data_IF_686475540959
#
_entry.id   IF_686475540959
#
_cell.length_a   1.000
_cell.length_b   1.000
_cell.length_c   1.000
_cell.angle_alpha   90.00
_cell.angle_beta   90.00
_cell.angle_gamma   90.00
#
_symmetry.space_group_name_H-M   'P 1'
#
loop_
_entity.id
_entity.type
_entity.pdbx_description
1 polymer ?
#
# COMPACT_ATOMS: atom_id res chain seq x y z
N UNK A 1 1.35 -6.94 18.57
CA UNK A 1 0.93 -7.43 17.59
C UNK A 1 0.26 -9.08 17.91
N UNK A 2 -0.01 -9.61 18.71
CA UNK A 2 0.09 -10.95 19.04
C UNK A 2 -1.41 -11.52 18.48
N UNK A 3 -0.73 -12.82 18.00
CA UNK A 3 -1.05 -13.57 16.72
C UNK A 3 -1.81 -14.45 17.82
N UNK A 4 -3.69 -14.59 17.63
CA UNK A 4 -4.72 -14.97 17.84
C UNK A 4 -5.20 -15.97 16.99
N UNK A 5 -4.59 -16.42 15.75
CA UNK A 5 -5.25 -17.80 15.00
C UNK A 5 -3.83 -17.55 13.98
N UNK A 6 -3.23 -18.57 13.32
CA UNK A 6 -2.31 -19.01 11.96
C UNK A 6 -2.86 -20.34 11.69
N UNK A 7 -3.38 -20.44 10.03
CA UNK A 7 -3.84 -20.99 8.99
C UNK A 7 -2.54 -20.95 8.13
N UNK A 8 -1.65 -21.94 8.56
CA UNK A 8 -0.75 -22.28 7.28
C UNK A 8 -0.99 -22.73 5.97
N UNK A 9 -2.58 -23.49 6.08
CA UNK A 9 -2.70 -24.75 4.58
C UNK A 9 -4.02 -25.16 5.02
N UNK A 10 -4.53 -26.10 3.98
CA UNK A 10 -5.70 -25.98 4.00
C UNK A 10 -5.97 -27.69 4.95
N UNK A 11 -5.06 -28.55 5.19
CA UNK A 11 -4.61 -29.85 5.51
C UNK A 11 -3.23 -29.80 5.84
N UNK A 12 -2.88 -29.74 7.71
CA UNK A 12 -1.43 -30.22 7.93
C UNK A 12 -1.08 -31.80 8.06
N UNK A 13 -1.94 -32.93 7.64
CA UNK A 13 -1.48 -34.06 7.78
C UNK A 13 -1.07 -33.99 5.72
N UNK A 14 -1.51 -33.42 5.30
CA UNK A 14 -1.14 -33.37 3.40
C UNK A 14 0.06 -32.32 3.21
N UNK A 15 0.01 -31.37 3.97
CA UNK A 15 1.18 -30.58 3.81
C UNK A 15 1.36 -29.84 4.61
N UNK A 16 2.62 -30.06 5.78
CA UNK A 16 3.00 -29.35 6.89
C UNK A 16 3.79 -28.13 6.54
N UNK A 17 3.85 -27.16 4.95
CA UNK A 17 4.58 -26.21 5.01
C UNK A 17 3.69 -25.41 4.80
N UNK A 18 4.12 -24.32 6.05
CA UNK A 18 3.36 -23.14 6.63
C UNK A 18 3.41 -22.11 5.67
N UNK A 19 2.45 -21.79 4.85
CA UNK A 19 1.99 -20.72 3.96
C UNK A 19 2.25 -19.30 4.67
N UNK A 20 1.51 -19.17 5.93
CA UNK A 20 1.66 -18.07 6.50
C UNK A 20 2.74 -17.36 7.11
N UNK A 21 3.84 -18.13 7.15
CA UNK A 21 4.73 -17.80 7.64
C UNK A 21 6.41 -17.52 6.55
N UNK A 22 6.20 -18.92 5.63
CA UNK A 22 7.23 -19.39 5.15
C UNK A 22 7.02 -18.75 3.55
N UNK A 23 5.81 -18.78 2.94
CA UNK A 23 5.39 -18.42 1.44
C UNK A 23 5.96 -16.88 1.43
N UNK A 24 6.72 -16.95 0.07
CA UNK A 24 6.51 -15.45 -0.32
C UNK A 24 5.67 -15.17 -1.41
N UNK A 25 5.24 -14.60 -1.61
CA UNK A 25 4.30 -14.36 -2.55
C UNK A 25 3.73 -12.85 -3.31
N UNK A 26 3.63 -12.33 -4.07
CA UNK A 26 3.13 -10.94 -4.48
C UNK A 26 1.92 -10.60 -4.27
N UNK A 27 2.09 -9.90 -3.11
CA UNK A 27 0.58 -9.17 -2.80
C UNK A 27 -0.26 -8.59 -3.60
N UNK A 28 0.57 -7.97 -4.88
CA UNK A 28 -0.46 -7.27 -5.44
C UNK A 28 -0.80 -5.80 -5.08
N UNK A 29 -2.11 -5.55 -5.74
CA UNK A 29 -2.71 -4.26 -5.19
C UNK A 29 -3.04 -4.07 -3.67
N UNK A 30 -2.44 -5.31 -2.65
CA UNK A 30 -2.64 -5.44 -1.45
C UNK A 30 -1.44 -4.57 -0.57
N UNK A 31 -0.58 -4.22 -1.43
CA UNK A 31 0.95 -3.62 -1.14
C UNK A 31 0.15 -1.39 -1.11
N UNK A 32 -0.69 -1.22 -2.04
CA UNK A 32 -1.28 -0.14 -2.08
C UNK A 32 -1.19 0.60 -1.17
N UNK A 33 -1.74 0.32 -0.01
CA UNK A 33 -1.50 1.28 1.18
C UNK A 33 0.05 1.70 1.55
N UNK A 34 1.20 1.06 1.30
CA UNK A 34 1.90 1.45 1.90
C UNK A 34 2.04 3.03 0.80
N UNK A 35 2.18 2.76 -0.62
CA UNK A 35 1.98 3.90 -1.23
C UNK A 35 0.99 5.04 -1.18
N UNK A 36 0.03 4.61 -1.23
CA UNK A 36 -0.53 6.00 -0.81
C UNK A 36 -0.85 6.69 0.80
N UNK A 37 -0.35 5.97 1.93
CA UNK A 37 0.67 6.33 3.24
C UNK A 37 1.34 7.39 2.52
N UNK A 38 2.53 6.86 1.78
CA UNK A 38 3.38 7.83 1.73
C UNK A 38 3.38 8.69 0.79
N UNK A 39 1.85 9.18 -0.05
CA UNK A 39 1.63 10.34 -0.66
C UNK A 39 0.84 11.29 -0.22
N UNK A 40 -0.01 10.52 1.03
CA UNK A 40 -0.54 10.86 2.08
C UNK A 40 0.48 11.80 3.10
N UNK A 41 1.66 11.61 3.43
CA UNK A 41 2.49 11.93 3.92
C UNK A 41 3.58 13.06 3.07
N UNK A 42 3.01 13.37 2.08
CA UNK A 42 3.22 14.17 1.11
C UNK A 42 2.19 15.30 0.78
N UNK A 43 1.23 15.44 1.46
CA UNK A 43 0.10 16.63 1.39
C UNK A 43 -0.84 15.89 0.11
N UNK A 44 -0.70 14.51 -0.50
CA UNK A 44 -1.90 14.23 -1.15
C UNK A 44 -3.09 13.39 -0.26
N UNK A 45 -4.44 13.44 -0.37
CA UNK A 45 -5.18 12.96 0.58
C UNK A 45 -6.65 12.27 -0.66
N UNK A 46 -7.27 11.57 0.39
CA UNK A 46 -8.64 11.24 -0.52
C UNK A 46 -9.67 11.93 -1.15
N UNK A 47 -9.19 13.49 -1.05
CA UNK A 47 -10.15 14.45 -2.17
C UNK A 47 -8.84 14.65 -3.39
N UNK A 48 -7.80 14.38 -3.37
CA UNK A 48 -6.75 14.83 -4.01
C UNK A 48 -7.77 13.87 -5.85
N UNK A 49 -7.38 15.16 -6.67
CA UNK A 49 -7.88 14.52 -8.10
C UNK A 49 -6.71 14.09 -9.05
N UNK A 50 -6.32 12.68 -9.50
CA UNK A 50 -6.08 12.53 -10.53
C UNK A 50 -6.88 12.00 -11.68
N UNK A 51 -6.20 11.88 -12.70
CA UNK A 51 -6.63 11.35 -14.28
C UNK A 51 -6.02 10.21 -13.94
N UNK A 52 -7.24 9.24 -14.00
CA UNK A 52 -6.90 8.00 -14.98
C UNK A 52 -6.93 7.94 -16.10
N UNK A 53 -5.50 7.34 -16.70
CA UNK A 53 -5.36 7.45 -18.39
C UNK A 53 -4.03 6.33 -18.50
N UNK A 54 -3.57 6.02 -19.80
CA UNK A 54 -2.52 5.45 -20.04
C UNK A 54 -1.57 5.96 -19.45
N UNK A 55 -0.63 5.16 -18.92
CA UNK A 55 0.69 5.56 -18.17
C UNK A 55 1.68 4.86 -18.68
N UNK A 56 2.83 5.33 -19.34
CA UNK A 56 4.08 5.03 -19.63
C UNK A 56 5.17 5.53 -19.01
N UNK A 57 6.32 4.58 -18.71
CA UNK A 57 7.74 5.34 -18.19
C UNK A 57 8.64 4.31 -18.53
N UNK A 58 9.63 4.61 -19.86
CA UNK A 58 10.33 3.87 -20.29
C UNK A 58 9.08 2.60 -21.24
N UNK A 59 10.27 1.45 -20.61
CA UNK A 59 9.08 0.41 -21.29
C UNK A 59 8.09 -0.34 -20.33
N UNK A 60 8.20 0.29 -19.26
CA UNK A 60 6.90 -0.26 -18.21
C UNK A 60 5.72 0.57 -18.97
N UNK A 61 4.54 -0.40 -18.95
CA UNK A 61 3.45 0.74 -19.26
C UNK A 61 2.05 -0.23 -18.52
N UNK A 62 1.79 0.28 -17.13
CA UNK A 62 0.72 -0.56 -16.20
C UNK A 62 -0.83 0.04 -16.92
N UNK A 63 -1.00 -1.39 -17.03
CA UNK A 63 -3.23 -1.10 -17.13
C UNK A 63 -3.58 -1.78 -16.36
N UNK A 64 -4.84 -0.61 -16.29
CA UNK A 64 -5.77 -1.38 -15.15
C UNK A 64 -6.82 -2.49 -15.65
N UNK A 65 -6.87 -3.28 -14.43
CA UNK A 65 -7.92 -4.68 -14.57
C UNK A 65 -8.71 -4.63 -15.16
N UNK A 66 -9.74 -3.49 -15.03
CA UNK A 66 -10.61 -3.39 -16.51
C UNK A 66 -10.73 -2.85 -17.30
N UNK A 67 -9.02 -2.63 -18.15
CA UNK A 67 -9.08 -1.91 -19.67
C UNK A 67 -9.47 -0.81 -19.74
N UNK A 68 -10.38 0.17 -18.90
CA UNK A 68 -10.94 0.99 -19.04
C UNK A 68 -10.67 1.93 -18.12
N UNK A 69 -10.80 3.70 -18.60
CA UNK A 69 -10.38 4.52 -17.83
C UNK A 69 -11.28 5.49 -17.41
N UNK A 70 -11.22 5.88 -16.07
CA UNK A 70 -12.34 7.11 -15.86
C UNK A 70 -12.23 8.33 -16.09
N UNK A 71 -11.01 8.76 -16.26
CA UNK A 71 -10.39 10.26 -16.22
C UNK A 71 -10.59 10.50 -14.88
N UNK A 72 -10.67 11.70 -14.62
CA UNK A 72 -10.63 12.41 -13.33
C UNK A 72 -11.56 11.77 -12.19
N UNK A 73 -10.61 11.25 -11.24
CA UNK A 73 -10.71 10.71 -10.34
C UNK A 73 -10.31 11.33 -8.80
N UNK A 74 -11.35 11.29 -7.60
CA UNK A 74 -10.57 11.24 -6.26
C UNK A 74 -9.63 10.15 -6.02
N UNK A 75 -8.60 10.21 -5.45
CA UNK A 75 -7.37 9.50 -4.85
C UNK A 75 -8.59 8.27 -3.89
N UNK A 76 -9.14 8.77 -3.35
CA UNK A 76 -9.96 7.77 -2.82
C UNK A 76 -11.08 6.30 -3.51
N UNK A 77 -11.73 7.19 -4.90
CA UNK A 77 -12.20 6.02 -5.49
C UNK A 77 -11.38 5.38 -6.18
N UNK A 78 -9.97 5.93 -6.39
CA UNK A 78 -8.71 5.26 -7.27
C UNK A 78 -8.72 4.45 -6.22
N UNK A 79 -8.20 4.22 -5.08
CA UNK A 79 -8.04 3.40 -4.05
C UNK A 79 -8.78 1.94 -3.96
N UNK A 80 -10.13 3.02 -3.62
CA UNK A 80 -10.93 1.81 -3.85
C UNK A 80 -11.38 0.71 -5.21
N UNK A 81 -11.48 0.93 -6.33
CA UNK A 81 -11.30 0.30 -7.01
C UNK A 81 -9.45 -0.13 -7.95
N UNK A 82 -9.10 0.40 -6.97
CA UNK A 82 -7.89 -0.48 -7.03
C UNK A 82 -6.52 0.20 -8.70
N UNK A 83 -7.12 1.28 -8.91
CA UNK A 83 -6.63 1.72 -10.26
C UNK A 83 -5.05 1.68 -10.00
N UNK A 84 -4.90 0.96 -11.36
CA UNK A 84 -2.80 0.88 -11.51
C UNK A 84 -2.28 2.07 -12.04
N UNK A 85 -2.98 2.83 -12.77
CA UNK A 85 -2.54 3.86 -13.79
C UNK A 85 -2.31 5.01 -12.93
N UNK A 86 -3.29 5.09 -11.60
CA UNK A 86 -3.06 6.08 -10.21
C UNK A 86 -2.09 5.54 -9.31
N UNK A 87 -1.77 4.54 -9.13
CA UNK A 87 -1.11 4.03 -8.41
C UNK A 87 0.51 4.05 -8.96
N UNK A 88 0.79 4.03 -10.43
CA UNK A 88 1.90 4.73 -11.00
C UNK A 88 2.05 5.81 -11.08
N UNK A 89 1.10 6.62 -11.26
CA UNK A 89 1.16 8.04 -11.47
C UNK A 89 2.23 8.38 -9.99
N UNK A 90 1.79 7.96 -9.09
CA UNK A 90 1.51 8.28 -7.36
C UNK A 90 3.09 7.99 -7.19
N UNK A 91 3.49 6.77 -7.33
CA UNK A 91 5.18 6.18 -7.43
C UNK A 91 5.99 6.93 -7.84
N UNK A 92 5.61 7.37 -9.73
CA UNK A 92 6.77 8.47 -9.89
C UNK A 92 6.85 9.36 -9.18
N UNK A 93 5.48 10.55 -8.66
CA UNK A 93 6.10 11.36 -7.88
C UNK A 93 6.43 11.49 -6.15
N UNK A 94 6.08 10.38 -5.79
CA UNK A 94 6.45 9.87 -4.09
C UNK A 94 8.03 9.75 -4.26
N UNK A 95 7.93 8.81 -5.61
CA UNK A 95 9.09 7.89 -5.26
C UNK A 95 9.21 6.57 -4.83
N UNK A 96 9.76 5.29 -5.69
CA UNK A 96 9.58 4.23 -4.80
C UNK A 96 10.51 3.83 -3.60
N UNK A 97 11.49 4.63 -3.48
CA UNK A 97 12.15 4.37 -1.74
C UNK A 97 11.25 4.69 -0.62
N UNK A 98 10.71 5.76 -1.01
CA UNK A 98 9.60 6.32 0.19
C UNK A 98 8.84 5.36 0.42
N UNK A 99 8.20 4.53 -0.91
CA UNK A 99 7.24 3.56 -0.45
C UNK A 99 7.94 2.45 0.09
N UNK A 100 9.25 1.78 -0.34
CA UNK A 100 9.76 1.11 0.57
C UNK A 100 9.74 1.26 1.88
N UNK A 101 10.35 2.38 1.80
CA UNK A 101 10.73 3.24 3.65
C UNK A 101 9.46 3.07 4.54
N UNK A 102 8.60 3.31 4.04
CA UNK A 102 6.94 3.09 4.50
C UNK A 102 6.31 1.69 4.98
N UNK A 103 6.85 1.26 4.00
CA UNK A 103 6.74 -0.77 4.04
C UNK A 103 7.25 -0.91 5.08
N UNK A 104 8.98 -0.63 5.19
CA UNK A 104 9.58 -1.21 6.16
C UNK A 104 9.43 -0.59 7.41
N UNK A 105 9.25 0.79 7.72
CA UNK A 105 8.84 1.35 9.15
C UNK A 105 7.29 0.40 9.53
N UNK A 106 6.21 0.42 9.21
CA UNK A 106 5.53 -0.58 9.21
C UNK A 106 5.60 -2.32 9.48
N UNK A 107 7.14 -2.43 9.32
CA UNK A 107 7.11 -4.03 9.86
C UNK A 107 7.51 -4.49 8.73
N UNK A 108 7.77 -4.46 7.15
CA UNK A 108 7.71 -5.07 6.56
C UNK A 108 9.40 -5.67 6.55
N UNK A 109 10.42 -6.76 6.53
CA UNK A 109 11.67 -7.33 6.59
C UNK A 109 11.60 -8.05 4.78
N UNK A 110 10.71 -8.49 4.38
CA UNK A 110 10.99 -9.27 3.18
C UNK A 110 12.13 -8.22 2.10
N UNK A 111 12.80 -8.76 1.06
CA UNK A 111 13.44 -7.62 0.03
C UNK A 111 12.37 -7.42 -0.49
N UNK A 112 12.64 -5.62 -0.74
CA UNK A 112 11.47 -4.61 -1.76
C UNK A 112 12.39 -4.37 -2.53
N UNK A 113 11.94 -3.97 -3.96
CA UNK A 113 12.21 -3.51 -4.82
C UNK A 113 12.31 -1.87 -5.17
N UNK A 114 13.74 -1.13 -5.64
CA UNK A 114 13.30 0.07 -5.74
C UNK A 114 13.16 0.50 -6.51
N UNK A 115 12.15 0.29 -7.65
CA UNK A 115 11.85 0.62 -9.11
C UNK A 115 10.29 0.70 -8.67
N UNK A 116 9.75 1.80 -9.40
CA UNK A 116 8.10 1.64 -9.97
C UNK A 116 7.30 0.89 -9.44
N UNK A 117 7.78 -0.47 -10.19
CA UNK A 117 6.91 -1.97 -10.10
C UNK A 117 6.75 -2.48 -8.57
N UNK A 118 7.00 -1.72 -7.43
CA UNK A 118 7.18 -1.76 -5.68
C UNK A 118 5.09 -1.31 -5.95
N UNK A 119 4.92 -0.19 -6.57
CA UNK A 119 3.04 0.15 -6.47
C UNK A 119 2.46 -0.75 -6.69
N UNK A 120 2.97 -1.71 -7.23
CA UNK A 120 1.76 -2.60 -7.79
C UNK A 120 2.25 -4.13 -6.93
N UNK A 121 2.79 -3.78 -6.30
CA UNK A 121 3.09 -5.20 -5.07
C UNK A 121 3.89 -6.60 -5.96
N UNK A 122 5.02 -5.93 -6.55
CA UNK A 122 5.57 -7.25 -7.38
C UNK A 122 6.67 -7.74 -5.89
N UNK A 123 6.87 -6.65 -5.28
CA UNK A 123 8.35 -7.91 -4.10
C UNK A 123 7.18 -8.78 -3.43
N UNK A 124 7.98 -10.17 -3.16
CA UNK A 124 6.96 -11.12 -2.22
C UNK A 124 7.25 -11.02 -0.70
N UNK A 125 6.02 -11.01 -0.39
CA UNK A 125 6.14 -10.37 0.84
C UNK A 125 5.35 -12.57 1.87
N UNK A 126 5.62 -12.02 2.97
CA UNK A 126 4.68 -13.37 3.21
C UNK A 126 3.15 -12.96 4.17
N UNK A 127 2.16 -13.61 4.50
CA UNK A 127 1.15 -13.40 4.89
C UNK A 127 1.18 -12.59 6.01
N UNK A 128 1.95 -13.54 7.46
CA UNK A 128 2.23 -12.94 8.71
C UNK A 128 2.67 -11.68 8.57
N UNK A 129 3.72 -11.27 7.85
CA UNK A 129 4.61 -10.18 7.61
C UNK A 129 3.52 -9.01 7.43
N UNK A 130 2.56 -9.28 6.04
CA UNK A 130 1.90 -8.17 5.49
C UNK A 130 0.60 -7.90 5.79
N UNK A 131 0.01 -8.77 6.97
CA UNK A 131 -1.22 -9.07 7.82
C UNK A 131 -0.45 -7.91 8.98
N UNK A 132 0.83 -8.17 9.88
CA UNK A 132 1.04 -7.39 10.37
C UNK A 132 1.45 -5.65 10.49
N UNK A 133 2.08 -5.75 9.08
CA UNK A 133 1.97 -4.47 8.66
C UNK A 133 0.80 -3.65 8.37
N UNK A 134 -0.21 -4.19 8.57
CA UNK A 134 -1.98 -3.43 8.61
C UNK A 134 -2.18 -3.16 9.68
N UNK A 135 -1.48 -3.74 10.93
CA UNK A 135 -2.16 -3.36 12.32
C UNK A 135 -2.13 -2.08 13.11
N UNK A 136 -0.92 -1.48 12.32
CA UNK A 136 -0.94 -0.08 12.30
C UNK A 136 -2.19 0.91 12.38
N UNK A 137 -2.81 0.58 11.17
CA UNK A 137 -3.90 0.83 10.51
C UNK A 137 -5.54 1.10 11.35
N UNK A 138 -5.28 0.36 12.73
CA UNK A 138 -6.13 -0.46 13.51
C UNK A 138 -5.94 -0.04 15.01
N UNK A 139 -4.47 0.20 15.13
CA UNK A 139 -4.50 0.74 16.61
C UNK A 139 -3.41 2.25 16.93
N UNK A 140 -3.65 3.48 16.01
CA UNK A 140 -3.35 4.42 16.37
C UNK A 140 -1.89 4.67 15.54
N UNK A 141 -2.01 3.98 14.82
CA UNK A 141 -0.63 4.05 14.00
C UNK A 141 0.84 3.84 14.56
N UNK A 142 0.59 2.31 15.26
CA UNK A 142 1.63 1.48 16.12
C UNK A 142 2.44 0.74 15.57
N UNK A 143 3.55 0.48 14.78
CA UNK A 143 4.50 -0.86 14.35
C UNK A 143 4.34 -1.77 15.32
N UNK A 144 3.91 -2.98 14.85
CA UNK A 144 4.21 -4.28 15.73
C UNK A 144 5.25 -5.39 15.85
N UNK A 145 5.49 -6.43 16.33
CA UNK A 145 6.04 -7.25 15.80
C UNK A 145 5.39 -8.61 16.41
N UNK A 146 4.95 -9.38 15.79
CA UNK A 146 4.04 -10.36 15.25
C UNK A 146 4.80 -11.85 16.29
N UNK A 147 3.93 -12.06 17.21
CA UNK A 147 4.36 -12.98 18.29
C UNK A 147 3.32 -14.08 18.74
N UNK A 148 3.69 -14.96 19.09
CA UNK A 148 2.88 -15.97 19.39
C UNK A 148 3.34 -16.92 20.88
N UNK A 149 4.73 -16.59 21.50
CA UNK A 149 5.21 -16.31 23.02
C UNK A 149 4.88 -15.61 23.64
N UNK A 150 4.05 -15.15 24.69
CA UNK A 150 3.91 -14.43 25.59
C UNK A 150 5.10 -14.26 26.82
N UNK A 151 5.42 -15.28 27.35
CA UNK A 151 5.79 -15.65 28.79
C UNK A 151 6.68 -17.80 28.40
N UNK A 152 7.87 -17.65 29.16
CA UNK A 152 8.69 -18.63 29.34
C UNK A 152 8.86 -18.80 30.48
N UNK A 153 8.88 -19.66 31.06
CA UNK A 153 9.22 -20.00 32.78
C UNK A 153 9.92 -21.69 32.92
N UNK A 154 10.63 -21.45 33.64
CA UNK A 154 11.49 -23.08 34.11
C UNK A 154 9.76 -24.17 34.47
N UNK A 155 10.22 -25.13 34.95
CA UNK A 155 9.63 -26.25 35.88
C UNK A 155 9.12 -25.71 37.20
N UNK A 156 10.33 -24.87 38.00
CA UNK A 156 10.14 -24.86 39.33
C UNK A 156 10.10 -23.22 39.26
N UNK A 157 9.30 -22.32 38.21
CA UNK A 157 8.59 -21.51 38.59
C UNK A 157 10.06 -19.96 37.98
N UNK A 158 11.18 -20.05 37.51
CA UNK A 158 11.68 -19.03 37.41
C UNK A 158 11.19 -18.55 35.70
N UNK A 159 11.25 -17.10 35.96
CA UNK A 159 11.11 -16.45 34.61
C UNK A 159 11.76 -16.40 33.21
N UNK A 160 11.99 -16.88 32.63
CA UNK A 160 13.46 -16.85 31.62
C UNK A 160 12.44 -15.73 30.29
N UNK A 161 11.62 -15.59 30.18
CA UNK A 161 11.52 -14.37 29.38
C UNK A 161 9.49 -14.20 29.27
N UNK A 162 9.82 -12.77 29.66
CA UNK A 162 8.57 -12.39 29.44
C UNK A 162 8.54 -11.04 28.57
N UNK A 163 7.10 -11.03 27.77
CA UNK A 163 7.51 -10.06 26.62
C UNK A 163 6.78 -8.75 26.83
N UNK A 164 7.90 -7.58 27.21
CA UNK A 164 7.28 -6.00 27.23
C UNK A 164 7.32 -5.44 26.19
N UNK A 165 6.02 -4.92 25.71
CA UNK A 165 5.70 -3.70 24.75
C UNK A 165 6.09 -4.72 23.14
N UNK A 166 6.36 -3.63 21.77
CA UNK A 166 7.06 -3.67 20.64
C UNK A 166 8.04 -2.88 20.44
N UNK A 167 8.37 -2.27 21.35
CA UNK A 167 9.38 -1.28 21.59
C UNK A 167 9.29 -0.23 20.42
N UNK A 168 8.72 0.06 19.66
CA UNK A 168 7.91 1.19 18.39
C UNK A 168 7.42 2.26 19.37
N UNK A 169 7.78 3.62 18.52
CA UNK A 169 7.08 4.70 18.49
C UNK A 169 5.93 4.90 17.74
N UNK A 170 4.75 5.82 18.05
CA UNK A 170 3.83 5.96 16.46
C UNK A 170 4.66 6.13 15.41
N UNK A 171 4.36 5.32 14.49
CA UNK A 171 4.56 5.22 13.02
C UNK A 171 3.88 6.06 11.96
N UNK A 172 2.24 6.14 12.18
CA UNK A 172 1.79 6.90 11.35
C UNK A 172 0.53 8.41 12.40
N UNK A 173 0.45 9.33 11.83
CA UNK A 173 0.02 10.61 12.79
C UNK A 173 -1.23 9.89 12.44
N UNK A 174 -2.57 10.64 13.48
CA UNK A 174 -3.40 10.44 13.74
C UNK A 174 -4.00 11.10 12.71
N UNK A 175 -3.67 12.19 11.75
CA UNK A 175 -4.26 12.84 10.72
C UNK A 175 -4.01 12.07 9.42
N UNK A 176 -2.91 11.50 9.00
CA UNK A 176 -2.66 10.78 7.90
C UNK A 176 -3.55 9.37 7.98
N UNK A 177 -3.64 8.63 9.35
CA UNK A 177 -4.17 7.42 9.75
C UNK A 177 -5.91 7.84 9.14
N UNK A 178 -6.48 9.17 9.62
CA UNK A 178 -7.94 9.01 9.38
C UNK A 178 -8.28 9.13 7.79
N UNK A 179 -7.39 9.81 7.20
CA UNK A 179 -6.98 9.87 5.85
C UNK A 179 -7.30 8.38 5.08
N UNK A 180 -6.18 8.07 5.37
CA UNK A 180 -5.88 6.81 5.17
C UNK A 180 -7.21 5.52 4.87
N UNK A 181 -7.56 6.05 6.51
CA UNK A 181 -8.42 5.37 7.22
C UNK A 181 -10.06 5.10 5.99
N UNK A 182 -10.29 6.17 5.84
CA UNK A 182 -11.32 6.52 5.01
C UNK A 182 -11.29 6.09 3.84
N UNK A 183 -10.15 6.01 2.67
CA UNK A 183 -10.03 5.13 1.87
C UNK A 183 -9.62 3.66 1.81
N UNK A 184 -9.35 3.24 2.80
CA UNK A 184 -9.44 1.68 3.57
C UNK A 184 -11.11 1.12 3.56
N UNK A 185 -11.71 2.14 4.01
CA UNK A 185 -13.39 1.70 4.48
C UNK A 185 -13.86 1.99 2.88
N UNK A 186 -13.28 3.09 2.10
CA UNK A 186 -13.85 2.83 0.51
C UNK A 186 -14.01 1.45 -0.27
N UNK A 187 -13.08 0.95 0.16
CA UNK A 187 -12.57 -0.35 -0.70
C UNK A 187 -13.74 -1.36 -0.54
N UNK A 188 -14.11 -1.26 1.10
CA UNK A 188 -14.99 -2.28 1.18
C UNK A 188 -16.45 -1.93 1.27
N UNK A 189 -16.89 -0.70 1.19
CA UNK A 189 -18.33 -0.27 1.23
C UNK A 189 -18.45 0.34 -0.37
N UNK A 190 -17.68 0.50 -1.36
CA UNK A 190 -17.69 1.32 -2.40
C UNK A 190 -16.85 0.28 -3.91
N UNK A 191 -15.83 -0.14 -3.42
CA UNK A 191 -15.06 -0.74 -3.97
C UNK A 191 -14.85 -2.35 -4.39
N UNK A 192 -13.37 -2.91 -4.65
CA UNK A 192 -12.97 -4.15 -4.41
C UNK A 192 -13.37 -5.08 -3.37
N UNK A 193 -13.87 -4.57 -2.50
CA UNK A 193 -13.51 -5.84 -0.91
C UNK A 193 -15.11 -5.51 -0.50
N UNK A 194 -16.45 -5.53 -1.47
CA UNK A 194 -17.64 -5.57 -0.68
C UNK A 194 -17.79 -6.51 -0.08
N UNK A 195 -17.34 -7.55 -0.42
CA UNK A 195 -17.25 -8.96 0.21
C UNK A 195 -16.94 -9.12 1.57
N UNK A 196 -16.11 -8.49 1.86
CA UNK A 196 -15.37 -8.48 3.48
C UNK A 196 -16.49 -8.23 4.76
N UNK A 197 -17.80 -7.38 4.13
CA UNK A 197 -18.59 -6.51 5.18
C UNK A 197 -19.59 -7.72 6.01
N UNK A 198 -19.50 -7.38 6.93
CA UNK A 198 -20.44 -7.99 8.41
C UNK A 198 -20.82 -7.41 9.17
N UNK A 199 -22.10 -7.60 9.51
CA UNK A 199 -22.93 -6.45 10.95
C UNK A 199 -22.56 -5.05 10.72
N UNK A 200 -22.56 -4.20 11.69
CA UNK A 200 -22.02 -3.00 12.09
C UNK A 200 -20.91 -2.43 11.99
N UNK A 201 -19.99 -3.10 11.84
CA UNK A 201 -18.75 -3.02 12.04
C UNK A 201 -18.07 -2.18 11.09
N UNK A 202 -17.22 -1.05 11.80
CA UNK A 202 -16.25 0.02 10.67
C UNK A 202 -15.16 -1.03 10.40
N UNK A 203 -14.46 -1.36 8.74
CA UNK A 203 -13.61 -2.42 8.35
C UNK A 203 -12.96 -0.89 7.53
N UNK A 204 -11.71 -1.79 7.68
CA UNK A 204 -11.03 -1.25 6.60
C UNK A 204 -10.52 -2.40 5.92
N UNK A 205 -9.78 -2.64 5.09
CA UNK A 205 -9.26 -3.20 3.95
C UNK A 205 -9.00 -3.61 2.29
N UNK A 206 -8.23 -3.81 2.27
CA UNK A 206 -7.51 -4.20 0.73
C UNK A 206 -7.36 -5.42 0.54
N UNK A 207 -7.95 -5.44 -1.20
CA UNK A 207 -7.89 -6.47 -2.10
C UNK A 207 -6.50 -6.51 -2.61
N UNK A 208 -5.85 -7.66 -3.07
CA UNK A 208 -4.84 -7.94 -3.91
C UNK A 208 -4.57 -8.92 -5.06
N UNK A 209 -4.34 -8.63 -6.41
CA UNK A 209 -4.27 -9.99 -6.96
C UNK A 209 -2.89 -10.00 -7.63
N UNK A 210 -2.44 -10.71 -8.04
CA UNK A 210 -1.43 -10.50 -8.76
C UNK A 210 -1.59 -10.67 -9.87
N UNK A 211 -0.38 -11.05 -10.82
CA UNK A 211 -0.26 -10.67 -12.33
C UNK A 211 -1.41 -12.57 -12.75
N UNK A 212 -1.80 -13.06 -13.88
CA UNK A 212 -2.21 -14.08 -14.07
C UNK A 212 -3.16 -15.18 -12.83
N UNK A 213 -3.21 -13.86 -12.27
CA UNK A 213 -4.17 -14.84 -11.17
C UNK A 213 -3.15 -15.69 -10.00
N UNK A 214 -2.56 -15.76 -10.02
CA UNK A 214 -1.63 -16.79 -9.05
C UNK A 214 -2.15 -16.39 -7.69
N UNK A 215 -2.29 -15.11 -7.44
CA UNK A 215 -2.04 -14.87 -5.62
C UNK A 215 -3.64 -14.31 -5.59
N UNK A 216 -4.34 -14.34 -4.63
CA UNK A 216 -5.58 -13.50 -4.21
C UNK A 216 -5.17 -13.44 -2.82
N UNK A 217 -5.60 -12.38 -2.45
CA UNK A 217 -5.58 -11.90 -1.18
C UNK A 217 -6.55 -11.06 -0.58
N UNK A 218 -6.70 -10.86 0.23
CA UNK A 218 -7.49 -9.64 1.17
C UNK A 218 -7.23 -9.64 2.28
N UNK A 219 -6.45 -8.69 3.16
CA UNK A 219 -5.99 -7.89 4.17
C UNK A 219 -6.92 -7.10 5.08
N UNK A 220 -7.64 -7.28 6.07
CA UNK A 220 -8.47 -6.36 6.68
C UNK A 220 -8.32 -6.37 8.06
N UNK A 221 -9.15 -5.29 8.51
CA UNK A 221 -9.24 -4.89 9.82
C UNK A 221 -10.76 -4.30 10.60
N UNK A 222 -10.66 -4.17 11.72
CA UNK A 222 -11.22 -3.88 12.79
C UNK A 222 -10.77 -2.75 13.86
N UNK A 223 -11.21 -2.22 14.70
CA UNK A 223 -10.86 -1.70 15.91
C UNK A 223 -9.88 -2.89 16.78
N UNK A 224 -10.65 -3.80 16.27
CA UNK A 224 -10.06 -5.44 17.54
C UNK A 224 -9.09 -6.64 16.99
N UNK A 225 -9.65 -6.71 15.49
CA UNK A 225 -8.84 -7.58 15.02
C UNK A 225 -8.16 -7.15 13.77
N UNK A 226 -6.74 -7.41 13.37
CA UNK A 226 -6.54 -7.43 11.46
C UNK A 226 -6.30 -8.88 11.02
N UNK A 227 -6.66 -9.32 10.47
CA UNK A 227 -6.59 -10.76 9.82
C UNK A 227 -6.39 -10.75 8.44
N UNK A 228 -5.38 -11.43 7.70
CA UNK A 228 -5.04 -11.43 6.20
C UNK A 228 -5.61 -12.51 5.85
N UNK A 229 -5.88 -13.01 4.30
CA UNK A 229 -6.01 -14.07 3.76
C UNK A 229 -5.85 -14.34 2.59
N UNK A 230 -4.39 -15.30 1.74
CA UNK A 230 -3.74 -15.58 1.00
C UNK A 230 -4.70 -17.12 0.30
N UNK A 231 -4.87 -16.73 -1.06
CA UNK A 231 -5.00 -18.20 -1.55
C UNK A 231 -4.38 -17.84 -2.84
N UNK A 232 -3.85 -19.47 -3.50
CA UNK A 232 -2.84 -19.78 -4.85
C UNK A 232 -2.50 -20.96 -4.24
N UNK A 233 -1.83 -21.36 -5.36
CA UNK A 233 -0.89 -22.69 -5.56
C UNK A 233 0.18 -22.33 -5.55
N UNK A 234 0.88 -23.80 -4.53
CA UNK A 234 2.06 -23.85 -4.68
C UNK A 234 2.96 -23.69 -5.94
N UNK A 235 2.46 -24.24 -6.73
CA UNK A 235 3.49 -24.38 -7.99
C UNK A 235 3.44 -23.29 -9.06
N UNK A 236 2.91 -22.15 -8.31
CA UNK A 236 2.70 -20.65 -8.98
C UNK A 236 1.46 -20.72 -10.14
N UNK A 237 1.03 -22.13 -10.11
CA UNK A 237 -0.07 -22.24 -11.38
C UNK A 237 -1.31 -21.27 -11.08
N UNK A 238 -1.75 -20.69 -12.02
CA UNK A 238 -3.11 -19.62 -11.82
C UNK A 238 -4.21 -19.89 -11.08
N UNK A 239 -4.63 -19.00 -10.11
CA UNK A 239 -5.95 -20.20 -9.94
C UNK A 239 -6.72 -19.80 -10.83
N UNK A 240 -8.33 -19.94 -10.47
CA UNK A 240 -9.37 -20.06 -11.95
C UNK A 240 -9.96 -18.73 -11.76
N UNK A 241 -9.10 -17.59 -11.98
CA UNK A 241 -9.58 -16.39 -11.82
C UNK A 241 -9.89 -16.07 -10.36
N UNK A 242 -9.74 -16.90 -9.15
CA UNK A 242 -9.66 -15.99 -8.00
C UNK A 242 -9.40 -14.63 -7.63
N UNK A 243 -10.00 -13.97 -7.26
CA UNK A 243 -9.70 -12.53 -7.00
C UNK A 243 -9.33 -11.77 -5.70
N UNK A 244 -8.90 -11.20 -5.28
CA UNK A 244 -8.83 -11.06 -3.88
C UNK A 244 -10.47 -10.22 -3.41
N UNK A 245 -11.03 -10.30 -3.68
CA UNK A 245 -12.65 -9.41 -3.81
C UNK A 245 -13.75 -10.56 -3.45
N UNK A 246 -13.11 -11.74 -3.95
CA UNK A 246 -14.16 -12.88 -4.07
C UNK A 246 -13.39 -14.04 -2.77
N UNK A 247 -12.95 -15.34 -2.93
CA UNK A 247 -12.96 -16.08 -1.78
C UNK A 247 -12.03 -15.70 -0.63
N UNK A 248 -10.96 -14.90 -0.85
CA UNK A 248 -10.41 -14.07 0.22
C UNK A 248 -11.04 -13.38 0.97
N UNK A 249 -11.52 -12.07 0.82
CA UNK A 249 -12.37 -11.69 1.37
C UNK A 249 -14.15 -12.08 1.90
N UNK A 250 -13.99 -13.19 1.21
CA UNK A 250 -15.38 -14.08 1.90
C UNK A 250 -14.44 -15.00 3.37
N UNK A 251 -13.73 -15.77 3.16
CA UNK A 251 -13.17 -16.43 4.04
C UNK A 251 -12.71 -15.81 5.35
N UNK A 252 -12.18 -14.61 4.66
CA UNK A 252 -11.44 -13.12 6.33
C UNK A 252 -12.91 -12.97 6.56
N UNK A 253 -14.52 -12.91 6.02
CA UNK A 253 -15.44 -12.30 6.69
C UNK A 253 -16.53 -13.06 7.86
N UNK A 254 -15.84 -14.48 6.95
CA UNK A 254 -16.39 -15.64 7.87
C UNK A 254 -15.39 -15.54 9.56
N UNK A 255 -14.84 -15.71 9.08
CA UNK A 255 -13.62 -16.12 10.63
C UNK A 255 -13.83 -14.89 11.02
N UNK A 256 -13.59 -13.32 10.67
CA UNK A 256 -13.87 -12.48 11.33
C UNK A 256 -15.30 -12.16 12.27
N UNK A 257 -16.63 -12.21 11.56
CA UNK A 257 -17.55 -12.64 12.42
C UNK A 257 -17.99 -13.39 13.34
N UNK A 258 -16.78 -15.06 13.44
CA UNK A 258 -16.72 -15.38 14.91
C UNK A 258 -16.14 -14.86 15.76
N UNK A 259 -14.98 -14.36 15.11
CA UNK A 259 -14.39 -13.74 15.99
C UNK A 259 -14.86 -12.76 16.68
N UNK A 260 -15.46 -11.22 15.97
CA UNK A 260 -16.22 -10.56 16.88
C UNK A 260 -17.71 -11.39 17.63
N UNK A 261 -18.05 -12.20 17.98
CA UNK A 261 -19.11 -12.40 18.68
C UNK A 261 -18.74 -11.88 20.48
N UNK A 262 -19.67 -10.95 20.79
CA UNK A 262 -20.01 -10.64 21.82
C UNK A 262 -18.82 -9.50 21.87
N UNK A 263 -18.07 -8.96 21.01
CA UNK A 263 -17.73 -7.69 21.19
C UNK A 263 -18.72 -6.41 20.63
N UNK A 264 -18.38 -4.98 21.04
CA UNK A 264 -18.80 -4.05 20.96
C UNK A 264 -18.16 -3.42 19.84
N UNK A 265 -19.32 -2.95 19.13
CA UNK A 265 -18.36 -1.86 17.79
C UNK A 265 -18.20 -1.07 18.03
N UNK A 266 -16.82 -0.90 17.62
CA UNK A 266 -15.88 0.47 17.97
C UNK A 266 -15.20 1.32 16.30
N UNK A 267 -15.23 2.12 16.22
CA UNK A 267 -15.23 2.74 14.85
C UNK A 267 -13.41 2.57 15.10
N UNK A 268 -13.05 2.97 13.50
CA UNK A 268 -11.84 2.56 13.50
C UNK A 268 -10.96 4.23 13.95
N UNK A 269 -9.60 4.09 14.11
CA UNK A 269 -8.85 5.33 14.35
C UNK A 269 -8.89 6.20 13.01
N UNK A 270 -8.75 7.28 13.31
CA UNK A 270 -8.59 8.94 12.57
C UNK A 270 -9.96 9.52 12.44
N UNK A 271 -10.88 9.34 12.56
CA UNK A 271 -12.35 9.96 12.47
C UNK A 271 -12.32 11.32 13.09
N UNK A 272 -11.43 12.06 13.84
CA UNK A 272 -11.65 13.66 14.09
C UNK A 272 -10.36 14.78 13.60
N UNK A 273 -10.32 14.66 12.12
CA UNK A 273 -9.93 16.22 12.05
C UNK A 273 -10.68 16.30 10.47
N UNK A 274 -12.26 17.03 10.72
CA UNK A 274 -12.47 17.78 9.93
C UNK A 274 -11.34 18.94 9.30
N UNK A 275 -10.25 19.10 8.48
CA UNK A 275 -9.97 20.43 8.23
C UNK A 275 -10.82 21.47 8.34
N UNK A 276 -10.55 22.21 9.43
CA UNK A 276 -11.40 23.56 9.54
C UNK A 276 -10.48 24.18 8.44
N UNK A 277 -11.26 24.54 7.48
CA UNK A 277 -10.87 25.64 6.44
C UNK A 277 -9.80 26.79 6.66
N UNK A 278 -10.04 27.38 8.03
CA UNK A 278 -9.54 28.35 8.84
C UNK A 278 -8.28 28.28 9.19
N UNK A 279 -7.64 26.73 9.21
CA UNK A 279 -6.35 27.07 9.88
C UNK A 279 -5.05 27.26 9.04
N UNK A 280 -5.52 27.74 7.67
CA UNK A 280 -4.47 28.14 6.90
C UNK A 280 -3.97 29.41 7.48
N UNK A 281 -4.22 30.22 8.21
CA UNK A 281 -3.88 30.86 9.10
C UNK A 281 -2.60 30.58 10.01
N UNK A 282 -1.17 30.28 9.35
CA UNK A 282 -0.10 30.33 10.49
C UNK A 282 -0.32 31.18 10.45
N UNK A 283 0.26 31.84 11.76
CA UNK A 283 0.88 32.88 12.29
C UNK A 283 1.84 33.43 11.89
N UNK A 284 1.72 34.53 10.77
CA UNK A 284 3.30 35.18 10.66
C UNK A 284 3.53 35.98 11.89
N UNK A 285 4.95 35.09 12.27
CA UNK A 285 6.01 35.95 13.35
C UNK A 285 6.20 36.92 13.20
N UNK A 286 6.22 38.14 13.58
CA UNK A 286 6.13 39.74 13.25
C UNK A 286 7.73 39.41 13.45
N UNK A 287 9.00 39.50 12.56
CA UNK A 287 10.03 40.38 12.89
C UNK A 287 9.82 41.24 12.27
N UNK A 288 10.18 42.29 13.16
CA UNK A 288 10.45 44.09 13.15
C UNK A 288 11.44 44.32 11.94
N UNK A 289 10.20 44.76 11.07
CA UNK A 289 11.23 45.27 9.70
C UNK A 289 11.52 46.19 9.99
N UNK A 290 13.34 46.14 9.42
CA UNK A 290 14.43 47.59 9.18
C UNK A 290 14.07 47.79 8.00
N UNK A 291 13.80 49.30 7.52
CA UNK A 291 13.38 49.74 6.01
C UNK A 291 14.33 49.48 5.16
N UNK A 292 13.46 49.09 3.46
CA UNK A 292 13.87 49.51 2.41
C UNK A 292 12.76 50.05 1.63
N UNK A 293 13.00 50.98 0.73
CA UNK A 293 12.11 51.29 0.11
C UNK A 293 10.80 50.92 -1.22
N UNK A 294 9.59 52.09 -1.57
CA UNK A 294 9.08 51.40 -2.84
C UNK A 294 10.05 51.28 -3.88
N UNK A 295 9.19 50.35 -4.86
CA UNK A 295 8.61 50.87 -6.09
C UNK A 295 8.05 49.12 -6.32
N UNK A 296 7.10 49.36 -7.59
CA UNK A 296 6.26 48.73 -8.44
C UNK A 296 5.41 47.79 -8.03
N UNK A 297 4.37 47.95 -8.72
CA UNK A 297 3.07 46.87 -8.93
C UNK A 297 3.14 45.95 -9.37
N UNK A 298 1.72 45.15 -8.79
CA UNK A 298 1.88 43.52 -9.16
C UNK A 298 1.73 43.30 -10.84
N UNK A 299 2.81 42.19 -11.65
CA UNK A 299 2.16 41.31 -12.65
C UNK A 299 1.49 39.76 -11.69
N UNK A 300 0.23 39.65 -11.90
CA UNK A 300 -0.20 37.89 -11.43
C UNK A 300 1.00 37.59 -12.56
N UNK A 301 1.69 35.95 -12.15
CA UNK A 301 2.59 35.16 -12.75
C UNK A 301 0.77 34.05 -13.17
N UNK A 302 1.11 34.08 -14.65
CA UNK A 302 0.43 32.32 -15.00
C UNK A 302 1.49 31.09 -14.48
N UNK A 303 0.91 30.37 -13.91
CA UNK A 303 1.83 29.17 -13.38
C UNK A 303 1.86 28.13 -14.71
N UNK A 304 2.99 28.09 -15.13
CA UNK A 304 3.33 27.09 -15.96
C UNK A 304 3.06 25.93 -15.38
N UNK A 305 2.76 24.46 -16.03
CA UNK A 305 2.96 23.10 -15.50
C UNK A 305 4.18 22.14 -15.80
N UNK A 306 4.18 21.84 -14.71
CA UNK A 306 5.79 21.05 -14.79
C UNK A 306 6.35 20.28 -15.85
N UNK A 307 5.07 20.00 -16.18
CA UNK A 307 5.09 19.32 -17.64
C UNK A 307 6.46 19.70 -18.97
N UNK A 308 6.38 20.97 -19.07
CA UNK A 308 7.00 22.08 -20.11
C UNK A 308 8.73 22.06 -19.31
N UNK A 309 8.94 21.47 -18.42
CA UNK A 309 10.15 21.62 -17.90
C UNK A 309 11.42 20.84 -18.01
N UNK A 310 10.50 19.62 -18.41
CA UNK A 310 11.49 18.42 -19.01
C UNK A 310 11.94 18.23 -20.06
N UNK A 311 11.21 18.83 -21.23
CA UNK A 311 11.64 19.19 -22.57
C UNK A 311 12.74 20.27 -22.90
N UNK A 312 13.66 20.76 -21.85
CA UNK A 312 14.55 21.41 -22.58
C UNK A 312 16.38 20.93 -21.79
N UNK A 313 16.10 19.99 -20.94
CA UNK A 313 17.25 19.52 -20.59
C UNK A 313 18.18 18.63 -21.44
N UNK A 314 17.18 17.96 -22.41
CA UNK A 314 18.03 17.19 -24.01
C UNK A 314 17.81 17.89 -25.02
N UNK A 315 18.26 19.20 -25.24
CA UNK A 315 18.91 19.70 -26.59
C UNK A 315 19.80 20.36 -26.58
N UNK A 316 20.80 19.36 -26.99
CA UNK A 316 22.14 19.89 -27.53
C UNK A 316 23.36 19.20 -27.24
N UNK A 317 24.18 18.94 -28.32
CA UNK A 317 24.47 19.18 -29.26
C UNK A 317 25.19 17.82 -30.63
N UNK A 318 25.03 17.99 -31.29
CA UNK A 318 25.61 17.11 -32.16
C UNK A 318 27.23 17.33 -32.34
N UNK A 319 27.78 15.81 -32.01
CA UNK A 319 29.39 15.74 -33.17
C UNK A 319 29.73 14.60 -33.20
N UNK A 320 30.46 14.54 -34.27
CA UNK A 320 30.58 13.41 -35.44
C UNK A 320 31.69 12.81 -35.10
N UNK A 321 32.17 11.78 -34.69
CA UNK A 321 33.34 10.97 -35.45
C UNK A 321 33.58 9.82 -34.64
N UNK A 322 33.43 8.54 -35.64
CA UNK A 322 34.24 7.86 -35.24
C UNK A 322 33.27 6.07 -35.34
N UNK A 323 34.35 5.12 -35.77
CA UNK A 323 33.60 4.17 -37.33
C UNK A 323 32.62 2.76 -36.94
N UNK A 324 31.85 2.48 -37.28
CA UNK A 324 31.47 0.94 -37.32
C UNK A 324 31.59 0.11 -37.51
N UNK A 325 31.47 -1.07 -36.60
CA UNK A 325 32.16 -2.14 -36.95
C UNK A 325 31.21 -3.01 -37.78
N UNK A 326 31.18 -3.23 -38.81
CA UNK A 326 30.18 -4.81 -39.57
C UNK A 326 30.61 -5.56 -38.91
N UNK A 327 29.05 -6.17 -38.64
CA UNK A 327 28.67 -8.24 -38.27
C UNK A 327 27.86 -8.08 -39.17
N UNK A 328 27.81 -8.69 -39.99
CA UNK A 328 27.04 -9.79 -40.75
C UNK A 328 26.63 -10.95 -40.50
N UNK A 329 25.21 -10.61 -40.77
CA UNK A 329 24.21 -11.69 -40.53
C UNK A 329 24.45 -12.77 -41.54
N UNK A 330 24.76 -13.76 -41.38
CA UNK A 330 24.70 -15.17 -41.75
C UNK A 330 23.33 -15.85 -40.87
N UNK A 331 22.21 -16.20 -41.94
CA UNK A 331 21.63 -17.65 -41.79
C UNK A 331 22.15 -18.74 -42.08
N UNK A 332 21.80 -20.15 -41.34
CA UNK A 332 21.67 -21.32 -42.26
C UNK A 332 22.75 -22.36 -41.74
N UNK A 333 21.75 -23.51 -41.37
CA UNK A 333 21.54 -24.73 -41.50
C UNK A 333 23.20 -25.69 -41.07
N UNK A 334 22.56 -26.87 -40.47
CA UNK A 334 22.86 -28.62 -40.63
C UNK A 334 24.13 -28.94 -40.02
N UNK A 335 24.32 -29.09 -38.85
CA UNK A 335 24.07 -30.72 -38.50
C UNK A 335 24.35 -30.91 -37.24
#
# INVERSE_FOLDING_TARGET
>A
GAVKAMVGGKSYRKSQFNRATKAKRQPGSAFKPFLYLAAIEQGYGPDTVEVDEPVRSGNWQPGNYRQNYLGPVRLETAFALSLNTIAAKLVMLVGPERVAATARRLGITSPLGSDASIALGTSEVTLLELTAAFVPFANNGYPVIPHVVTRISTRDGQLLYERHGDGYTQAITDFDLGALNRMMRAVVTEGTGKRAQFGAYDIGGKTGTSQDYRDAWFIGYTADYTAGVWVGNDDNSPTRNVTGGALPAEIWRDVMQQAHRGLSVRPLPGETISRDPDLTTISRIDVPSQDIAEDAQPETPKRKGFFEKLGSLFSGGTDDSRPKPHWQTRNKENR
#
